data_IF_428455666677
#
_entry.id   IF_428455666677
#
_cell.length_a   1.000
_cell.length_b   1.000
_cell.length_c   1.000
_cell.angle_alpha   90.00
_cell.angle_beta   90.00
_cell.angle_gamma   90.00
#
_symmetry.space_group_name_H-M   'P 1'
#
loop_
_entity.id
_entity.type
_entity.pdbx_description
1 polymer ?
#
# COMPACT_ATOMS: atom_id res chain seq x y z
N UNK A 1 -16.12 12.65 18.80
CA UNK A 1 -16.97 11.79 18.55
C UNK A 1 -16.16 10.56 17.94
N UNK A 2 -16.13 9.36 18.15
CA UNK A 2 -15.74 8.08 17.57
C UNK A 2 -16.52 7.93 16.98
N UNK A 3 -16.06 7.79 15.20
CA UNK A 3 -16.60 6.99 13.99
C UNK A 3 -16.15 5.45 14.38
N UNK A 4 -17.08 5.04 14.94
CA UNK A 4 -16.64 3.51 14.77
C UNK A 4 -16.59 2.77 13.73
N UNK A 5 -14.87 2.42 13.52
CA UNK A 5 -14.74 2.05 12.67
C UNK A 5 -15.45 0.72 12.49
N UNK A 6 -16.11 0.61 11.31
CA UNK A 6 -16.62 -0.04 10.18
C UNK A 6 -15.90 -1.12 9.87
N UNK A 7 -15.18 -1.36 11.04
CA UNK A 7 -13.54 -2.53 10.45
C UNK A 7 -14.22 -3.99 10.40
N UNK A 8 -14.97 -4.18 9.16
CA UNK A 8 -15.22 -5.73 8.74
C UNK A 8 -14.08 -6.41 8.47
N UNK A 9 -14.19 -7.28 9.56
CA UNK A 9 -13.13 -8.40 9.84
C UNK A 9 -13.16 -9.04 8.15
N UNK A 10 -12.09 -8.30 7.13
CA UNK A 10 -11.11 -8.98 6.00
C UNK A 10 -10.80 -10.16 6.37
N UNK A 11 -11.51 -11.34 6.25
CA UNK A 11 -10.50 -13.16 6.34
C UNK A 11 -9.65 -12.83 5.43
N UNK A 12 -8.82 -12.34 5.41
CA UNK A 12 -7.64 -12.46 3.92
C UNK A 12 -6.41 -12.99 4.77
N UNK A 13 -5.71 -14.04 3.80
CA UNK A 13 -4.42 -14.64 4.86
C UNK A 13 -3.23 -13.85 4.65
N UNK A 14 -3.44 -12.10 4.04
CA UNK A 14 -2.76 -10.94 3.61
C UNK A 14 -2.74 -10.44 5.12
N UNK A 15 -1.97 -10.04 5.81
CA UNK A 15 -1.15 -9.56 6.85
C UNK A 15 -1.55 -8.01 6.18
N UNK A 16 -1.91 -7.05 7.26
CA UNK A 16 -1.95 -5.48 7.16
C UNK A 16 -2.61 -5.28 5.85
N UNK A 17 -4.00 -5.82 5.42
CA UNK A 17 -4.69 -6.13 3.98
C UNK A 17 -5.12 -4.33 4.08
N UNK A 18 -5.73 -3.53 4.77
CA UNK A 18 -5.72 -2.09 5.09
C UNK A 18 -4.81 -0.99 4.53
N UNK A 19 -3.88 -1.56 4.87
CA UNK A 19 -2.70 -1.34 5.02
C UNK A 19 -2.06 -1.12 3.39
N UNK A 20 -2.14 -2.60 2.86
CA UNK A 20 -1.73 -2.95 1.83
C UNK A 20 -2.73 -2.56 0.78
N UNK A 21 -4.01 -2.35 1.04
CA UNK A 21 -5.14 -1.64 0.38
C UNK A 21 -4.73 0.14 -0.05
N UNK A 22 -4.68 0.46 1.05
CA UNK A 22 -4.13 2.27 0.91
C UNK A 22 -2.94 2.65 0.22
N UNK A 23 -2.10 1.65 0.77
CA UNK A 23 -0.77 1.25 -0.17
C UNK A 23 -0.95 1.78 -1.60
N UNK A 24 -1.79 0.52 -1.92
CA UNK A 24 -2.01 0.39 -3.77
C UNK A 24 -2.56 1.39 -4.16
N UNK A 25 -3.27 1.91 -3.42
CA UNK A 25 -4.50 3.11 -3.88
C UNK A 25 -3.28 3.87 -4.02
N UNK A 26 -2.63 4.75 -3.11
CA UNK A 26 -1.53 5.58 -3.26
C UNK A 26 -0.63 5.41 -4.48
N UNK A 27 -0.21 4.10 -4.86
CA UNK A 27 0.63 4.19 -5.97
C UNK A 27 0.08 4.21 -7.18
N UNK A 28 -1.52 4.17 -7.72
CA UNK A 28 -2.32 4.16 -8.56
C UNK A 28 -2.73 5.74 -8.72
N UNK A 29 -2.64 6.58 -7.80
CA UNK A 29 -3.46 7.73 -7.90
C UNK A 29 -2.41 8.77 -8.27
N UNK A 30 -1.13 8.23 -7.53
CA UNK A 30 0.42 8.83 -7.91
C UNK A 30 0.36 8.57 -9.59
N UNK A 31 0.40 7.00 -10.20
CA UNK A 31 0.40 7.19 -11.38
C UNK A 31 -0.58 8.13 -12.12
N UNK A 32 -1.90 8.03 -11.53
CA UNK A 32 -2.51 9.12 -13.06
C UNK A 32 -2.24 10.59 -12.24
N UNK A 33 -2.11 11.16 -11.35
CA UNK A 33 -1.61 12.36 -11.34
C UNK A 33 -0.12 12.12 -12.22
N UNK A 34 0.48 11.43 -12.83
CA UNK A 34 1.66 11.83 -13.79
C UNK A 34 2.75 12.17 -12.83
N UNK A 35 2.57 11.77 -11.53
CA UNK A 35 3.71 12.12 -10.31
C UNK A 35 5.01 10.43 -10.08
N UNK A 36 5.11 9.72 -11.35
CA UNK A 36 5.82 8.66 -11.22
C UNK A 36 7.15 8.88 -12.16
N UNK A 37 7.75 8.28 -11.97
CA UNK A 37 9.56 8.31 -12.45
C UNK A 37 9.39 6.95 -13.03
N UNK A 38 9.03 6.59 -14.51
CA UNK A 38 9.47 5.04 -14.79
C UNK A 38 8.82 4.14 -13.53
N UNK A 39 9.62 3.18 -12.97
CA UNK A 39 9.92 2.30 -12.26
C UNK A 39 10.74 2.53 -11.02
N UNK A 40 11.39 3.49 -11.05
CA UNK A 40 12.53 4.14 -10.01
C UNK A 40 12.22 4.58 -8.75
N UNK A 41 10.50 4.76 -8.72
CA UNK A 41 10.20 5.15 -7.32
C UNK A 41 9.69 4.08 -6.41
N UNK A 42 9.70 4.79 -4.85
CA UNK A 42 9.45 3.24 -3.87
C UNK A 42 8.59 4.35 -2.80
N UNK A 43 7.39 3.74 -2.61
CA UNK A 43 6.58 4.34 -1.29
C UNK A 43 6.78 3.00 -0.35
N UNK A 44 6.92 3.64 1.05
CA UNK A 44 7.21 2.22 2.08
C UNK A 44 6.02 2.99 3.06
N UNK A 45 5.46 1.73 4.02
CA UNK A 45 4.25 2.07 4.84
C UNK A 45 4.81 1.12 6.20
N UNK A 46 4.89 1.75 7.20
CA UNK A 46 5.76 1.44 8.42
C UNK A 46 3.83 0.59 8.89
N UNK A 47 4.59 -0.72 9.89
CA UNK A 47 3.65 -1.29 9.97
C UNK A 47 3.49 -2.04 11.60
N UNK A 48 4.52 -1.64 11.81
CA UNK A 48 4.24 -1.39 13.58
C UNK A 48 4.43 -0.32 13.89
N UNK A 49 4.41 -0.06 15.37
CA UNK A 49 4.64 1.35 15.94
C UNK A 49 5.94 1.58 16.36
N UNK A 50 6.59 0.82 15.91
CA UNK A 50 8.47 0.47 16.20
C UNK A 50 9.40 1.07 14.73
N UNK A 51 8.19 0.89 13.84
CA UNK A 51 8.82 1.68 12.37
C UNK A 51 9.97 1.03 12.10
N UNK A 52 10.04 -0.53 12.35
CA UNK A 52 11.02 -1.57 11.60
C UNK A 52 10.73 -2.25 10.68
N UNK A 53 9.55 -2.56 10.49
CA UNK A 53 8.56 -3.15 9.57
C UNK A 53 7.92 -3.04 8.40
N UNK A 54 7.89 -2.56 6.93
CA UNK A 54 7.45 -2.14 5.81
C UNK A 54 6.92 -2.95 4.81
N UNK A 55 5.47 -2.10 4.37
CA UNK A 55 5.51 -2.46 3.10
C UNK A 55 5.78 -1.85 2.10
N UNK A 56 6.06 -2.27 0.66
CA UNK A 56 7.04 -2.15 -0.06
C UNK A 56 6.85 -2.49 -1.47
N UNK A 57 6.76 -1.98 -2.58
CA UNK A 57 6.30 -1.91 -4.01
C UNK A 57 7.78 -2.99 -4.58
N UNK A 58 7.21 -4.24 -5.06
CA UNK A 58 8.33 -5.19 -5.74
C UNK A 58 8.98 -4.01 -6.57
N UNK A 59 10.55 -4.65 -6.90
CA UNK A 59 11.12 -4.05 -7.82
C UNK A 59 10.28 -4.24 -9.65
N UNK A 60 11.30 -2.88 -9.78
CA UNK A 60 10.93 -2.65 -11.14
C UNK A 60 9.49 -2.76 -11.54
N UNK A 61 9.04 -2.35 -10.86
CA UNK A 61 6.68 -2.64 -11.30
C UNK A 61 6.53 -1.16 -11.30
N UNK A 62 5.83 -0.88 -12.55
CA UNK A 62 5.19 0.37 -12.70
C UNK A 62 4.45 0.86 -11.35
N UNK A 63 4.36 1.81 -11.18
CA UNK A 63 2.64 3.01 -9.90
C UNK A 63 1.32 2.05 -10.80
N UNK A 64 1.20 2.15 -11.67
CA UNK A 64 -0.17 1.77 -12.21
C UNK A 64 -0.54 0.25 -12.03
N UNK A 65 0.14 -0.91 -12.21
CA UNK A 65 0.31 -1.63 -12.19
C UNK A 65 -0.11 -2.48 -10.07
N UNK A 66 0.37 -2.11 -9.38
CA UNK A 66 0.88 -2.18 -7.61
C UNK A 66 -1.03 -2.43 -7.79
N UNK A 67 -0.59 -4.08 -7.03
CA UNK A 67 -2.09 -4.57 -6.20
C UNK A 67 -1.83 -4.40 -4.75
N UNK A 68 -3.02 -4.67 -4.12
CA UNK A 68 -2.53 -4.73 -2.55
C UNK A 68 -1.79 -6.34 -2.02
N UNK A 69 -2.14 -7.11 -3.10
CA UNK A 69 -1.42 -8.43 -3.12
C UNK A 69 -0.09 -8.70 -3.53
N UNK A 70 0.38 -7.84 -4.50
CA UNK A 70 2.05 -7.36 -4.80
C UNK A 70 2.85 -6.57 -3.51
N UNK A 71 2.96 -6.39 -2.56
CA UNK A 71 3.02 -5.23 -1.56
C UNK A 71 4.22 -6.63 -0.72
N UNK A 72 5.46 -6.10 -0.72
CA UNK A 72 6.07 -7.16 0.07
C UNK A 72 6.18 -6.97 1.48
#
# INVERSE_FOLDING_TARGET
>A
MSLARLQKETLTNLPYYEERVDLACAFRWTARLNMHEAVANHFSLAVNDGGTQFLMNPNQVHFSRIKASDLL
#
